data_IF_277583402929
#
_entry.id   IF_277583402929
#
_cell.length_a   1.000
_cell.length_b   1.000
_cell.length_c   1.000
_cell.angle_alpha   90.00
_cell.angle_beta   90.00
_cell.angle_gamma   90.00
#
_symmetry.space_group_name_H-M   'P 1'
#
loop_
_entity.id
_entity.type
_entity.pdbx_description
1 polymer ?
#
# COMPACT_ATOMS: atom_id res chain seq x y z
N UNK A 1 3.59 6.14 17.64
CA UNK A 1 4.49 5.20 17.10
C UNK A 1 4.10 3.71 17.21
N UNK A 2 3.63 3.11 16.22
CA UNK A 2 3.47 1.54 16.00
C UNK A 2 4.38 0.51 15.21
N UNK A 3 4.34 -0.16 15.51
CA UNK A 3 5.12 -1.33 14.60
C UNK A 3 3.93 -1.74 13.63
N UNK A 4 4.68 -2.43 12.26
CA UNK A 4 3.65 -3.32 11.37
C UNK A 4 4.02 -4.93 11.49
N UNK A 5 3.03 -5.86 11.31
CA UNK A 5 3.82 -7.07 11.45
C UNK A 5 2.60 -7.32 10.32
N UNK A 6 3.19 -7.91 8.90
CA UNK A 6 2.48 -7.91 7.85
C UNK A 6 3.00 -9.33 7.27
N UNK A 7 1.63 -10.29 6.49
CA UNK A 7 2.12 -11.47 5.90
C UNK A 7 1.72 -11.09 4.56
N UNK A 8 2.17 -11.53 3.65
CA UNK A 8 2.15 -11.25 2.73
C UNK A 8 1.96 -12.52 1.63
N UNK A 9 0.88 -12.97 0.95
CA UNK A 9 0.46 -14.46 -0.10
C UNK A 9 0.56 -13.99 -1.58
N UNK A 10 0.59 -15.29 -2.16
CA UNK A 10 -0.13 -14.82 -3.96
C UNK A 10 -1.44 -15.79 -3.60
N UNK A 11 -2.06 -15.23 -4.29
CA UNK A 11 -3.45 -15.58 -4.31
C UNK A 11 -4.12 -16.29 -5.50
N UNK A 12 -4.96 -17.28 -5.28
CA UNK A 12 -5.27 -18.16 -6.15
C UNK A 12 -6.72 -18.15 -6.35
N UNK A 13 -7.29 -18.46 -7.11
CA UNK A 13 -9.28 -18.53 -6.79
C UNK A 13 -9.58 -17.71 -6.71
N UNK A 14 -10.99 -17.21 -6.25
CA UNK A 14 -12.47 -16.43 -6.49
C UNK A 14 -12.51 -15.68 -5.34
N UNK A 15 -11.83 -14.45 -5.22
CA UNK A 15 -11.90 -13.90 -3.92
C UNK A 15 -13.09 -12.79 -3.86
N UNK A 16 -12.87 -12.02 -5.03
CA UNK A 16 -13.89 -10.98 -5.37
C UNK A 16 -15.37 -10.82 -5.22
N UNK A 17 -15.69 -12.52 -5.32
CA UNK A 17 -17.32 -12.49 -4.13
C UNK A 17 -17.35 -12.29 -2.46
N UNK A 18 -16.31 -12.31 -2.12
CA UNK A 18 -15.96 -12.71 -0.85
C UNK A 18 -15.81 -10.88 -0.28
N UNK A 19 -14.93 -10.18 -1.37
CA UNK A 19 -15.05 -8.75 -0.65
C UNK A 19 -16.18 -7.90 -0.47
N UNK A 20 -16.08 -7.10 0.47
CA UNK A 20 -17.47 -6.55 1.01
C UNK A 20 -16.79 -4.74 0.47
N UNK A 21 -15.74 -4.58 0.28
CA UNK A 21 -14.70 -3.18 -0.10
C UNK A 21 -14.18 -3.57 -1.47
N UNK A 22 -13.80 -2.83 -2.64
CA UNK A 22 -13.23 -2.38 -2.99
C UNK A 22 -12.65 -1.16 -3.40
N UNK A 23 -11.58 -0.70 -4.19
CA UNK A 23 -10.83 0.98 -4.32
C UNK A 23 -9.55 0.99 -5.14
N UNK A 24 -9.85 1.74 -6.00
CA UNK A 24 -8.30 2.21 -7.12
C UNK A 24 -7.48 2.30 -5.69
N UNK A 25 -6.17 2.34 -6.05
CA UNK A 25 -4.93 2.65 -5.48
C UNK A 25 -4.07 3.27 -6.97
N UNK A 26 -3.75 3.98 -6.47
CA UNK A 26 -1.86 4.82 -7.62
C UNK A 26 -1.15 5.27 -6.47
N UNK A 27 0.11 4.66 -6.55
CA UNK A 27 1.18 5.28 -5.53
C UNK A 27 2.57 5.27 -6.26
N UNK A 28 3.71 6.38 -5.64
CA UNK A 28 4.44 5.78 -6.24
C UNK A 28 5.68 6.83 -5.24
N UNK A 29 7.06 6.15 -5.49
CA UNK A 29 7.70 6.66 -4.38
C UNK A 29 8.63 8.25 -4.87
N UNK A 30 8.32 9.13 -4.24
CA UNK A 30 9.14 10.31 -4.59
C UNK A 30 10.67 10.31 -4.34
N UNK A 31 10.64 9.96 -3.17
CA UNK A 31 12.32 9.59 -2.71
C UNK A 31 12.33 8.14 -2.10
N UNK A 32 13.27 7.47 -2.83
CA UNK A 32 13.67 6.04 -1.92
C UNK A 32 15.24 6.26 -1.75
N UNK A 33 15.69 6.27 -0.60
CA UNK A 33 16.92 6.12 -0.43
C UNK A 33 17.36 5.48 1.26
N UNK A 34 18.48 5.04 1.09
CA UNK A 34 18.74 4.47 2.59
C UNK A 34 18.72 4.87 3.79
N UNK A 35 18.22 6.31 4.03
CA UNK A 35 17.65 6.83 5.13
C UNK A 35 16.00 7.08 4.88
N UNK A 36 15.29 7.07 4.38
CA UNK A 36 13.83 7.43 4.21
C UNK A 36 12.95 6.87 3.04
N UNK A 37 11.93 7.03 2.97
CA UNK A 37 10.87 6.45 1.57
C UNK A 37 10.19 7.64 2.24
N UNK A 38 9.47 8.71 0.72
CA UNK A 38 8.80 9.28 0.95
C UNK A 38 7.63 8.51 -0.25
N UNK A 39 6.31 8.61 0.06
CA UNK A 39 5.78 7.67 -1.00
C UNK A 39 4.03 8.65 -1.06
N UNK A 40 3.95 8.54 -2.20
CA UNK A 40 2.26 9.49 -2.68
C UNK A 40 1.61 8.06 -3.09
N UNK A 41 0.19 8.52 -2.62
CA UNK A 41 -0.60 7.52 -2.60
C UNK A 41 -2.16 7.99 -2.54
N UNK A 42 -2.51 7.48 -4.14
CA UNK A 42 -4.47 8.06 -3.93
C UNK A 42 -5.04 6.38 -3.80
N UNK A 43 -6.21 6.61 -3.01
CA UNK A 43 -6.68 5.57 -2.62
C UNK A 43 -7.90 6.19 -2.47
N UNK A 44 -8.79 5.51 -3.37
CA UNK A 44 -10.40 6.15 -3.44
C UNK A 44 -10.29 7.59 -4.24
N UNK A 45 -11.02 8.20 -3.18
CA UNK A 45 -11.23 9.70 -3.30
C UNK A 45 -10.30 10.45 -2.70
N UNK A 46 -9.20 9.30 -1.42
CA UNK A 46 -8.61 10.47 -0.65
C UNK A 46 -7.24 10.42 -1.16
N UNK A 47 -5.91 11.10 -0.77
CA UNK A 47 -4.52 11.05 -1.16
C UNK A 47 -4.03 11.39 0.38
N UNK A 48 -3.18 10.59 0.58
CA UNK A 48 -1.78 10.44 1.18
C UNK A 48 -0.37 10.78 0.97
N UNK A 49 0.31 11.56 2.06
CA UNK A 49 1.97 11.23 1.88
C UNK A 49 2.63 10.48 2.64
N UNK A 50 3.46 9.41 2.75
CA UNK A 50 3.80 8.76 4.16
C UNK A 50 5.13 9.26 3.94
N UNK A 51 5.79 9.27 5.16
CA UNK A 51 7.37 9.69 4.94
C UNK A 51 7.81 8.50 6.22
N UNK A 52 8.60 7.63 5.97
CA UNK A 52 8.68 6.35 6.70
C UNK A 52 10.53 6.61 6.80
N UNK A 53 10.73 6.04 8.05
CA UNK A 53 12.47 6.02 8.36
C UNK A 53 12.69 5.15 7.89
N UNK A 54 14.34 4.74 7.39
CA UNK A 54 15.03 3.27 7.27
C UNK A 54 14.53 2.43 8.05
N UNK A 55 14.87 1.34 8.09
CA UNK A 55 14.78 0.41 9.19
C UNK A 55 16.65 0.09 9.55
N UNK A 56 16.34 0.30 10.90
CA UNK A 56 17.72 0.31 11.66
C UNK A 56 18.00 -1.06 11.84
N UNK A 57 19.47 -1.74 11.68
CA UNK A 57 20.00 -2.59 11.65
C UNK A 57 19.63 -3.28 12.94
N UNK A 58 19.00 -4.71 13.18
CA UNK A 58 18.54 -5.36 13.55
C UNK A 58 17.65 -4.63 14.89
N UNK A 59 16.64 -3.82 14.12
CA UNK A 59 15.09 -3.49 14.75
C UNK A 59 13.96 -3.82 13.43
N UNK A 60 13.25 -3.96 14.14
CA UNK A 60 12.01 -3.85 13.21
C UNK A 60 10.64 -3.11 13.03
N UNK A 61 11.32 -1.63 13.36
CA UNK A 61 10.56 -0.53 13.87
C UNK A 61 10.71 0.24 12.88
N UNK A 62 9.80 0.93 12.73
CA UNK A 62 9.94 1.89 11.35
C UNK A 62 9.60 3.21 11.99
N UNK A 63 10.10 4.79 12.37
CA UNK A 63 8.80 5.90 12.49
C UNK A 63 8.34 6.15 10.92
N UNK A 64 7.03 6.15 10.89
CA UNK A 64 6.25 6.48 9.81
C UNK A 64 4.99 8.23 10.39
N UNK A 65 5.44 9.00 9.59
CA UNK A 65 4.16 9.79 9.44
C UNK A 65 3.37 10.06 7.73
N UNK A 66 2.45 10.25 8.17
CA UNK A 66 1.48 9.95 7.25
C UNK A 66 0.00 11.02 7.09
N UNK A 67 -0.02 11.94 6.51
CA UNK A 67 -0.72 13.32 6.12
C UNK A 67 -1.86 13.25 4.97
N UNK A 68 -2.45 13.26 5.29
CA UNK A 68 -3.78 13.40 3.88
C UNK A 68 -3.62 14.82 3.22
N UNK A 69 -3.30 14.62 2.29
CA UNK A 69 -3.46 15.61 1.05
C UNK A 69 -4.46 15.94 0.04
N UNK A 70 -4.47 17.34 -0.83
CA UNK A 70 -5.32 16.88 -1.95
C UNK A 70 -5.18 16.11 -3.32
N UNK A 71 -6.20 15.54 -3.70
CA UNK A 71 -6.01 14.35 -4.71
C UNK A 71 -5.07 14.88 -5.76
N UNK A 72 -5.73 16.35 -6.16
CA UNK A 72 -4.57 16.98 -7.19
C UNK A 72 -3.06 17.37 -6.70
N UNK A 73 -3.15 17.47 -5.46
CA UNK A 73 -1.30 17.15 -5.23
C UNK A 73 -1.21 15.82 -5.53
N UNK A 74 -1.37 15.21 -4.98
CA UNK A 74 -1.09 13.58 -4.59
C UNK A 74 -0.88 13.54 -6.69
N UNK A 75 -1.86 13.48 -7.47
CA UNK A 75 -1.79 13.44 -9.06
C UNK A 75 -0.30 14.08 -9.76
N UNK A 76 -0.37 15.48 -9.30
CA UNK A 76 0.77 16.30 -10.03
C UNK A 76 1.93 15.71 -8.88
N UNK A 77 2.33 15.13 -7.82
CA UNK A 77 3.41 14.39 -7.45
C UNK A 77 3.44 12.82 -7.80
N UNK A 78 2.98 12.42 -8.18
CA UNK A 78 3.07 11.53 -9.08
C UNK A 78 3.47 11.35 -10.72
N UNK A 79 3.38 12.20 -10.85
CA UNK A 79 4.14 12.53 -12.51
C UNK A 79 5.15 12.50 -12.06
N UNK A 80 5.54 13.05 -10.77
CA UNK A 80 7.43 13.24 -10.65
C UNK A 80 8.12 11.33 -10.13
N UNK A 81 7.64 11.09 -9.98
CA UNK A 81 7.95 9.77 -9.65
C UNK A 81 8.24 8.83 -11.10
N UNK A 82 7.80 9.01 -12.14
CA UNK A 82 8.13 8.50 -13.10
C UNK A 82 7.45 7.39 -13.29
N UNK A 83 8.48 5.99 -13.95
CA UNK A 83 7.95 4.95 -14.59
C UNK A 83 7.50 4.06 -13.25
N UNK A 84 8.53 4.39 -12.10
CA UNK A 84 7.27 3.67 -10.62
C UNK A 84 6.33 4.02 -10.20
N UNK A 85 5.65 4.19 -10.55
CA UNK A 85 4.07 4.21 -10.26
C UNK A 85 3.24 3.10 -10.49
N UNK A 86 2.46 2.40 -9.48
CA UNK A 86 1.80 1.05 -9.16
C UNK A 86 0.39 1.54 -9.15
N UNK A 87 -0.46 0.76 -9.93
CA UNK A 87 -1.91 1.20 -10.11
C UNK A 87 -2.32 -0.28 -9.85
N UNK A 88 -3.68 -0.03 -8.85
CA UNK A 88 -3.63 -1.71 -8.89
C UNK A 88 -5.62 -1.30 -8.16
N UNK A 89 -6.11 -2.35 -7.76
CA UNK A 89 -7.02 -2.31 -6.93
C UNK A 89 -7.27 -2.97 -5.63
N UNK A 90 -7.40 -2.33 -4.78
CA UNK A 90 -7.56 -3.22 -3.80
C UNK A 90 -8.67 -3.96 -3.06
N UNK A 91 -8.81 -5.12 -2.72
CA UNK A 91 -10.25 -5.51 -2.40
C UNK A 91 -9.99 -5.96 -0.57
N UNK A 92 -11.09 -5.67 -0.04
CA UNK A 92 -11.23 -5.65 1.29
C UNK A 92 -11.89 -7.25 2.06
N UNK A 93 -11.29 -8.43 2.10
CA UNK A 93 -11.92 -9.71 2.76
C UNK A 93 -11.70 -9.65 3.87
N UNK A 94 -12.91 -10.08 4.75
CA UNK A 94 -12.65 -10.02 6.18
C UNK A 94 -12.78 -12.26 5.79
N UNK A 95 -12.18 -12.65 6.76
CA UNK A 95 -12.16 -13.93 7.25
C UNK A 95 -11.89 -14.07 9.07
N UNK A 96 -12.91 -14.24 9.43
CA UNK A 96 -12.93 -14.47 10.77
C UNK A 96 -12.56 -13.14 11.41
N UNK A 97 -11.49 -12.95 12.03
CA UNK A 97 -11.47 -11.79 12.47
C UNK A 97 -10.44 -11.20 12.12
N UNK A 98 -9.72 -11.84 11.00
CA UNK A 98 -8.48 -10.85 10.29
C UNK A 98 -9.18 -10.63 9.13
N UNK A 99 -8.28 -8.95 8.47
CA UNK A 99 -8.87 -8.37 7.34
C UNK A 99 -7.64 -8.87 6.43
N UNK A 100 -8.00 -9.56 5.65
CA UNK A 100 -6.88 -9.17 4.29
C UNK A 100 -7.35 -8.08 3.15
N UNK A 101 -5.66 -7.67 2.55
CA UNK A 101 -6.26 -6.52 1.65
C UNK A 101 -5.53 -7.40 0.22
N UNK A 102 -6.50 -7.39 -0.62
CA UNK A 102 -6.24 -8.74 -1.72
C UNK A 102 -5.82 -7.41 -2.94
N UNK A 103 -4.43 -7.29 -3.43
CA UNK A 103 -4.28 -6.30 -4.56
C UNK A 103 -3.97 -7.00 -5.73
N UNK A 104 -4.71 -6.58 -6.93
CA UNK A 104 -4.95 -6.93 -7.89
C UNK A 104 -4.46 -5.80 -8.72
N UNK A 105 -3.32 -6.04 -9.33
CA UNK A 105 -2.27 -4.97 -10.15
C UNK A 105 -2.61 -5.28 -11.48
N UNK A 106 -2.63 -3.93 -11.97
CA UNK A 106 -2.09 -3.68 -13.43
C UNK A 106 -1.22 -2.66 -14.18
N UNK A 107 -1.16 -2.54 -15.23
CA UNK A 107 -0.50 -1.80 -16.19
C UNK A 107 0.95 -2.52 -16.19
N UNK A 108 1.57 -3.44 -16.96
CA UNK A 108 2.58 -4.23 -16.42
C UNK A 108 2.66 -5.41 -15.99
N UNK A 109 2.08 -5.23 -15.17
CA UNK A 109 1.83 -6.63 -13.75
C UNK A 109 0.21 -7.51 -13.42
N UNK A 110 -0.21 -7.43 -14.74
CA UNK A 110 -1.50 -7.62 -15.07
C UNK A 110 -2.04 -9.06 -14.28
N UNK A 111 -2.44 -9.84 -13.35
CA UNK A 111 -2.35 -10.98 -13.32
C UNK A 111 -1.70 -11.21 -11.77
N UNK A 112 -0.98 -10.38 -11.58
CA UNK A 112 -0.35 -10.29 -9.83
C UNK A 112 -1.25 -10.18 -8.75
N UNK A 113 -1.57 -11.46 -8.26
CA UNK A 113 -2.66 -11.02 -7.21
C UNK A 113 -1.43 -11.31 -5.60
N UNK A 114 -1.81 -10.26 -4.42
CA UNK A 114 -0.95 -10.29 -3.77
C UNK A 114 -2.10 -10.06 -2.21
N UNK A 115 -2.08 -10.80 -1.35
CA UNK A 115 -2.54 -11.29 -0.08
C UNK A 115 -2.23 -10.38 0.58
N UNK A 116 -2.27 -9.33 2.20
CA UNK A 116 -1.87 -9.17 2.88
C UNK A 116 -2.79 -9.45 4.14
N UNK A 117 -2.46 -9.24 5.39
CA UNK A 117 -2.70 -9.54 6.64
C UNK A 117 -1.61 -8.91 7.26
N UNK A 118 -2.85 -7.75 8.29
CA UNK A 118 -1.92 -6.72 9.27
C UNK A 118 -2.19 -7.62 10.63
N UNK A 119 -1.27 -8.17 10.97
CA UNK A 119 -1.07 -8.60 12.59
C UNK A 119 -0.69 -7.80 14.07
N UNK A 120 -1.62 -8.31 14.72
CA UNK A 120 -1.24 -7.17 16.07
C UNK A 120 0.15 -7.58 16.83
N UNK A 121 -0.23 -8.61 16.33
CA UNK A 121 1.40 -9.39 17.45
C UNK A 121 1.57 -10.46 16.69
N UNK A 122 2.50 -11.35 16.97
CA UNK A 122 3.03 -12.73 16.29
C UNK A 122 2.45 -13.88 16.93
#
# INVERSE_FOLDING_TARGET
>A
MGYEIERKFLVSGDFKSDAFKSYPVRQGYLSLTGVSVVRVRVKGEQAFITVKSALVEGKITRHEWEYEIPVEDALEMLALCGEGVIDKTRYLVKVGKHLYEVDEFHEGNEGLLIAEVELERE
#
